data_IF_345815691353
#
_entry.id   IF_345815691353
#
_cell.length_a   1.000
_cell.length_b   1.000
_cell.length_c   1.000
_cell.angle_alpha   90.00
_cell.angle_beta   90.00
_cell.angle_gamma   90.00
#
_symmetry.space_group_name_H-M   'P 1'
#
loop_
_entity.id
_entity.type
_entity.pdbx_description
1 polymer ?
#
# COMPACT_ATOMS: atom_id res chain seq x y z
N UNK A 1 -2.75 8.50 -29.05
CA UNK A 1 -1.90 7.93 -28.15
C UNK A 1 -0.69 8.99 -27.41
N UNK A 2 -0.33 8.75 -26.18
CA UNK A 2 0.34 9.59 -25.27
C UNK A 2 1.47 8.52 -23.98
N UNK A 3 2.15 9.57 -23.62
CA UNK A 3 3.12 9.35 -23.07
C UNK A 3 3.25 9.87 -21.97
N UNK A 4 3.60 9.62 -20.41
CA UNK A 4 3.71 10.08 -19.03
C UNK A 4 4.34 9.89 -18.56
N UNK A 5 5.15 11.02 -17.98
CA UNK A 5 5.99 10.66 -16.33
C UNK A 5 5.22 11.48 -15.43
N UNK A 6 5.79 11.12 -14.28
CA UNK A 6 5.48 11.92 -12.87
C UNK A 6 6.28 11.46 -12.15
N UNK A 7 7.03 11.96 -10.79
CA UNK A 7 7.12 11.74 -9.79
C UNK A 7 6.77 12.45 -8.28
N UNK A 8 6.61 11.48 -7.49
CA UNK A 8 5.83 11.78 -6.61
C UNK A 8 6.77 11.73 -5.13
N UNK A 9 6.82 12.44 -4.29
CA UNK A 9 7.23 11.75 -2.65
C UNK A 9 5.86 11.82 -1.86
N UNK A 10 5.65 11.21 -1.11
CA UNK A 10 4.88 10.96 -0.18
C UNK A 10 5.22 10.22 1.17
N UNK A 11 4.28 11.40 1.98
CA UNK A 11 4.48 11.47 3.92
C UNK A 11 3.05 10.73 4.44
N UNK A 12 3.30 9.53 4.97
CA UNK A 12 2.68 9.06 5.45
C UNK A 12 2.98 8.70 7.06
N UNK A 13 2.39 9.47 8.08
CA UNK A 13 2.29 8.96 9.53
C UNK A 13 1.21 8.73 9.95
N UNK A 14 1.33 7.31 10.40
CA UNK A 14 0.82 6.60 11.52
C UNK A 14 0.87 6.62 13.26
N UNK A 15 -0.30 6.67 14.21
CA UNK A 15 0.05 5.92 15.39
C UNK A 15 -0.29 4.40 15.19
N UNK A 16 0.76 3.70 16.08
CA UNK A 16 0.83 1.93 16.01
C UNK A 16 0.41 2.05 17.51
N UNK A 17 -0.33 1.24 17.98
CA UNK A 17 -0.44 0.35 18.81
C UNK A 17 0.61 -1.05 19.08
N UNK A 18 2.10 -0.39 20.58
CA UNK A 18 2.89 -1.69 20.34
C UNK A 18 2.09 -2.52 21.67
N UNK A 19 2.51 -3.56 21.34
CA UNK A 19 1.82 -4.56 22.53
C UNK A 19 3.01 -5.62 22.52
N UNK A 20 3.35 -5.85 23.28
CA UNK A 20 4.03 -7.07 23.94
C UNK A 20 2.64 -7.86 24.50
N UNK A 21 2.55 -9.13 24.07
CA UNK A 21 1.29 -9.68 24.56
C UNK A 21 1.39 -10.25 25.97
N UNK A 22 2.77 -10.69 26.50
CA UNK A 22 3.60 -10.35 27.64
C UNK A 22 4.65 -9.71 28.03
N UNK A 23 4.77 -8.86 29.00
CA UNK A 23 6.00 -7.93 29.18
C UNK A 23 7.37 -8.97 29.31
N UNK A 24 8.55 -9.00 28.59
CA UNK A 24 10.01 -9.57 28.48
C UNK A 24 9.64 -10.87 27.49
N UNK A 25 8.96 -11.48 26.86
CA UNK A 25 8.66 -12.54 26.29
C UNK A 25 8.87 -12.25 25.16
N UNK A 26 10.03 -13.10 24.59
CA UNK A 26 10.14 -13.91 23.26
C UNK A 26 9.74 -14.89 22.77
N UNK A 27 8.72 -14.91 21.85
CA UNK A 27 7.71 -16.19 21.63
C UNK A 27 8.60 -17.08 20.52
N UNK A 28 9.07 -18.13 20.96
CA UNK A 28 9.83 -19.01 19.62
C UNK A 28 8.22 -19.39 18.71
N UNK A 29 8.40 -19.31 17.37
CA UNK A 29 7.40 -19.84 16.28
C UNK A 29 6.67 -20.79 16.70
N UNK A 30 7.36 -21.77 17.68
CA UNK A 30 6.85 -23.13 17.89
C UNK A 30 5.46 -22.65 18.77
N UNK A 31 5.34 -21.92 19.42
CA UNK A 31 4.46 -21.05 20.17
C UNK A 31 2.72 -20.36 19.16
N UNK A 32 3.45 -20.13 18.18
CA UNK A 32 2.27 -18.89 17.81
C UNK A 32 0.88 -19.27 17.73
N UNK A 33 0.05 -20.43 17.83
CA UNK A 33 -0.87 -21.16 17.54
C UNK A 33 -1.24 -20.71 18.91
N UNK A 34 -0.75 -21.40 19.83
CA UNK A 34 -1.38 -20.65 21.21
C UNK A 34 -1.53 -19.39 21.55
N UNK A 35 -0.67 -18.18 20.95
CA UNK A 35 -0.57 -17.20 21.49
C UNK A 35 -2.08 -16.69 20.46
N UNK A 36 -1.88 -16.75 19.63
CA UNK A 36 -3.10 -16.39 18.46
C UNK A 36 -4.56 -15.90 19.08
N UNK A 37 -4.85 -17.00 19.67
CA UNK A 37 -6.38 -16.94 20.48
C UNK A 37 -6.47 -15.53 21.66
N UNK A 38 -5.22 -15.71 22.00
CA UNK A 38 -5.14 -14.65 23.17
C UNK A 38 -5.10 -12.98 21.75
N UNK A 39 -4.06 -12.91 21.42
CA UNK A 39 -4.56 -11.64 20.52
C UNK A 39 -5.53 -11.40 20.15
N UNK A 40 -5.95 -12.21 19.24
CA UNK A 40 -7.43 -12.23 18.89
C UNK A 40 -8.46 -11.43 20.35
N UNK A 41 -8.55 -12.39 21.11
CA UNK A 41 -9.74 -12.00 22.21
C UNK A 41 -9.31 -10.79 22.68
N UNK A 42 -7.66 -10.27 22.70
CA UNK A 42 -7.35 -9.01 23.16
C UNK A 42 -8.30 -7.93 22.42
N UNK A 43 -7.98 -8.19 20.63
CA UNK A 43 -7.71 -7.14 20.14
C UNK A 43 -9.55 -6.57 20.16
N UNK A 44 -10.32 -7.61 20.20
CA UNK A 44 -12.10 -7.02 20.45
C UNK A 44 -12.60 -6.77 21.70
N UNK A 45 -11.56 -6.60 22.97
CA UNK A 45 -12.19 -6.20 23.92
C UNK A 45 -12.23 -5.08 24.06
N UNK A 46 -13.11 -4.45 24.33
CA UNK A 46 -13.70 -2.83 24.68
C UNK A 46 -12.77 -2.07 25.89
N UNK A 47 -12.77 -2.71 26.62
CA UNK A 47 -12.56 -2.59 28.31
C UNK A 47 -11.20 -2.64 28.51
N UNK A 48 -10.19 -2.96 27.41
CA UNK A 48 -9.00 -3.24 27.51
C UNK A 48 -8.01 -2.22 27.57
N UNK A 49 -6.63 -2.13 28.69
CA UNK A 49 -5.97 -1.00 28.58
C UNK A 49 -5.31 -0.80 27.33
N UNK A 50 -4.63 0.09 26.75
CA UNK A 50 -3.98 0.44 25.23
C UNK A 50 -2.23 0.35 26.20
N UNK A 51 -2.05 -0.40 25.10
CA UNK A 51 -0.53 -0.47 24.87
C UNK A 51 0.35 0.27 24.69
N UNK A 52 1.72 0.63 24.51
CA UNK A 52 2.39 1.63 24.71
C UNK A 52 1.90 2.35 22.56
N UNK A 53 2.08 3.66 22.61
CA UNK A 53 1.45 4.25 21.64
C UNK A 53 2.70 4.75 20.65
N UNK A 54 2.91 4.33 19.61
CA UNK A 54 4.20 4.50 19.16
C UNK A 54 3.93 5.20 17.77
N UNK A 55 4.63 6.36 17.12
CA UNK A 55 4.33 7.01 16.29
C UNK A 55 5.49 6.42 15.01
N UNK A 56 4.85 5.90 13.30
CA UNK A 56 5.48 5.77 12.90
C UNK A 56 5.46 6.83 11.63
N UNK A 57 6.70 7.30 11.00
CA UNK A 57 6.67 7.79 9.84
C UNK A 57 7.57 7.29 8.70
N UNK A 58 6.92 7.39 7.21
CA UNK A 58 7.02 6.72 6.45
C UNK A 58 7.25 7.68 5.04
N UNK A 59 8.38 7.55 4.61
CA UNK A 59 8.14 8.07 3.53
C UNK A 59 8.45 7.45 1.89
N UNK A 60 7.58 7.90 1.20
CA UNK A 60 7.93 7.05 -0.07
C UNK A 60 7.91 7.81 -1.43
N UNK A 61 9.05 7.63 -2.15
CA UNK A 61 9.78 8.76 -3.72
C UNK A 61 9.21 7.50 -4.35
N UNK A 62 8.48 7.76 -5.69
CA UNK A 62 8.26 6.86 -6.67
C UNK A 62 8.49 7.86 -7.72
N UNK A 63 8.83 6.83 -8.73
CA UNK A 63 8.75 7.42 -10.02
C UNK A 63 7.54 6.64 -10.31
N UNK A 64 7.08 7.09 -11.34
CA UNK A 64 6.08 6.24 -12.45
C UNK A 64 5.58 6.76 -13.88
N UNK A 65 6.01 5.73 -15.37
CA UNK A 65 6.04 6.16 -16.02
C UNK A 65 4.96 5.23 -16.99
N UNK A 66 3.66 6.40 -17.44
CA UNK A 66 2.93 5.67 -18.26
C UNK A 66 2.61 5.86 -19.98
N UNK A 67 2.03 5.13 -20.17
CA UNK A 67 1.83 4.98 -22.19
C UNK A 67 0.41 4.78 -22.21
N UNK A 68 -0.14 5.61 -23.04
CA UNK A 68 -1.70 5.20 -23.12
C UNK A 68 -1.94 4.97 -24.69
N UNK A 69 -2.80 4.29 -25.44
CA UNK A 69 -3.90 4.21 -26.74
C UNK A 69 -5.29 4.28 -26.06
N UNK A 70 -5.75 4.84 -26.34
CA UNK A 70 -7.45 5.37 -26.65
C UNK A 70 -7.58 5.55 -28.81
N UNK A 71 -8.49 5.34 -29.12
CA UNK A 71 -9.16 5.17 -30.01
C UNK A 71 -11.11 5.28 -29.86
N UNK A 72 -11.86 6.19 -30.73
CA UNK A 72 -13.07 6.21 -30.67
C UNK A 72 -13.51 6.34 -31.96
N UNK A 73 -14.67 4.97 -31.79
CA UNK A 73 -15.31 4.66 -33.12
C UNK A 73 -16.45 5.38 -33.03
N UNK A 74 -17.07 5.91 -34.45
CA UNK A 74 -18.42 6.33 -34.30
C UNK A 74 -19.20 5.32 -35.33
N UNK A 75 -20.82 4.54 -34.42
CA UNK A 75 -20.95 3.42 -34.93
C UNK A 75 -22.29 4.00 -35.86
N UNK A 76 -23.11 5.30 -35.50
CA UNK A 76 -23.69 5.90 -36.56
C UNK A 76 -23.49 7.19 -35.77
N UNK A 77 -24.68 7.93 -35.93
CA UNK A 77 -24.82 9.66 -35.84
C UNK A 77 -25.32 9.44 -34.37
N UNK A 78 -25.55 8.81 -33.43
CA UNK A 78 -26.33 8.69 -32.24
C UNK A 78 -25.42 7.55 -31.32
N UNK A 79 -24.21 7.10 -31.61
CA UNK A 79 -23.66 6.07 -31.14
C UNK A 79 -21.51 6.03 -31.02
N UNK A 80 -21.14 6.50 -30.39
CA UNK A 80 -19.53 6.33 -29.92
C UNK A 80 -19.10 5.15 -29.28
N UNK A 81 -18.34 4.56 -29.48
CA UNK A 81 -17.74 3.33 -28.93
C UNK A 81 -16.17 3.81 -28.68
N UNK A 82 -15.91 3.82 -27.60
CA UNK A 82 -14.69 4.15 -26.85
C UNK A 82 -13.62 3.11 -26.42
N UNK A 83 -12.57 2.93 -26.74
CA UNK A 83 -11.90 1.47 -26.93
C UNK A 83 -10.34 2.64 -25.86
N UNK A 84 -9.71 1.95 -25.03
CA UNK A 84 -8.65 2.33 -24.51
C UNK A 84 -8.17 1.50 -23.76
N UNK A 85 -6.83 1.87 -23.65
CA UNK A 85 -5.77 1.22 -22.90
C UNK A 85 -4.48 1.40 -22.26
N UNK A 86 -4.22 1.39 -21.00
CA UNK A 86 -3.27 2.15 -20.44
C UNK A 86 -2.04 1.55 -19.56
N UNK A 87 -0.64 1.37 -19.91
CA UNK A 87 0.31 0.75 -19.29
C UNK A 87 0.91 1.71 -18.02
N UNK A 88 1.16 1.39 -17.25
CA UNK A 88 1.92 2.02 -15.86
C UNK A 88 2.96 1.20 -15.27
N UNK A 89 4.18 1.45 -15.03
CA UNK A 89 5.37 0.87 -14.70
C UNK A 89 5.78 1.79 -13.60
N UNK A 90 5.58 1.84 -12.13
CA UNK A 90 6.18 2.47 -10.76
C UNK A 90 7.47 1.85 -10.71
N UNK A 91 8.14 2.27 -9.30
CA UNK A 91 9.41 2.21 -9.39
C UNK A 91 9.58 3.10 -8.24
N UNK A 92 9.77 2.77 -7.09
CA UNK A 92 10.10 3.05 -5.57
C UNK A 92 10.61 2.81 -4.49
N UNK A 93 11.15 3.62 -3.68
CA UNK A 93 12.18 3.35 -2.43
C UNK A 93 11.06 3.83 -1.42
N UNK A 94 11.16 2.65 -0.44
CA UNK A 94 10.32 3.06 1.04
C UNK A 94 10.94 3.14 2.34
N UNK A 95 11.33 4.56 2.73
CA UNK A 95 11.78 5.43 4.03
C UNK A 95 10.88 5.10 5.07
N UNK A 96 11.17 4.20 5.99
CA UNK A 96 11.26 4.11 7.25
C UNK A 96 12.17 5.17 8.15
N UNK A 97 11.24 6.54 8.45
CA UNK A 97 11.78 7.85 8.81
C UNK A 97 12.30 7.37 10.35
N UNK A 98 11.36 6.42 10.89
CA UNK A 98 11.30 6.57 12.74
C UNK A 98 12.35 5.66 12.67
N UNK A 99 12.59 4.59 12.07
CA UNK A 99 13.72 3.89 12.47
C UNK A 99 14.77 3.01 10.86
N UNK A 100 15.33 4.61 10.33
CA UNK A 100 16.38 5.00 9.54
C UNK A 100 16.92 3.33 9.00
N UNK A 101 15.66 3.02 8.16
CA UNK A 101 15.59 1.63 7.24
C UNK A 101 15.12 1.75 6.01
N UNK A 102 15.74 1.53 5.02
CA UNK A 102 15.43 1.52 3.58
C UNK A 102 15.43 0.20 3.00
N UNK A 103 13.69 0.41 2.76
CA UNK A 103 13.47 -0.88 1.52
C UNK A 103 12.88 -0.41 -0.74
N UNK A 104 13.29 -1.22 -0.81
CA UNK A 104 13.00 -0.91 -2.05
C UNK A 104 12.17 -1.76 -3.03
N UNK A 105 11.09 -1.28 -3.81
CA UNK A 105 9.94 -2.02 -4.64
C UNK A 105 9.87 -1.61 -6.30
N UNK A 106 9.44 -2.66 -6.27
CA UNK A 106 9.09 -2.90 -8.92
C UNK A 106 7.96 -3.26 -8.37
N UNK A 107 6.96 -2.34 -9.48
CA UNK A 107 5.19 -3.17 -9.72
C UNK A 107 5.05 -2.67 -10.86
N UNK A 108 4.43 -3.52 -11.89
CA UNK A 108 4.27 -3.01 -13.35
C UNK A 108 2.75 -3.84 -13.17
N UNK A 109 1.45 -2.57 -13.27
CA UNK A 109 0.15 -2.40 -13.69
C UNK A 109 -0.39 -2.23 -14.77
N UNK A 110 -0.91 -3.34 -15.10
CA UNK A 110 -2.11 -2.80 -16.52
C UNK A 110 -3.52 -2.67 -15.64
N UNK A 111 -3.44 -1.67 -16.98
CA UNK A 111 -5.04 -1.12 -16.54
C UNK A 111 -6.10 -1.02 -17.34
N UNK A 112 -6.45 -1.73 -17.66
CA UNK A 112 -7.76 -1.72 -19.47
C UNK A 112 -8.55 -1.13 -18.58
N UNK A 113 -9.26 -0.27 -19.24
CA UNK A 113 -10.74 0.37 -19.09
C UNK A 113 -12.18 -0.13 -20.19
N UNK A 114 -12.60 -0.85 -20.09
CA UNK A 114 -13.98 -1.00 -20.64
C UNK A 114 -15.01 0.15 -19.93
N UNK A 115 -15.58 0.95 -20.86
CA UNK A 115 -16.74 2.11 -20.67
C UNK A 115 -17.55 0.74 -21.83
#
# INVERSE_FOLDING_TARGET
MGVDWHQQNLYKGYLIEERAPLPGQLFPESALDFYLADIFSGVFNPDRNLGEISSQEMRLIYDDFGAFIQDSIELNDQWILNAGSRLVVMQGEYTDITQSGNKSFYRITNIGRHN
#
